data_IF_730388076713
#
_entry.id   IF_730388076713
#
_cell.length_a   1.000
_cell.length_b   1.000
_cell.length_c   1.000
_cell.angle_alpha   90.00
_cell.angle_beta   90.00
_cell.angle_gamma   90.00
#
_symmetry.space_group_name_H-M   'P 1'
#
loop_
_entity.id
_entity.type
_entity.pdbx_description
1 polymer ?
#
# COMPACT_ATOMS: atom_id res chain seq x y z
N UNK A 1 6.02 -8.11 38.23
CA UNK A 1 6.38 -7.88 37.19
C UNK A 1 5.72 -6.88 36.19
N UNK A 2 6.00 -5.92 35.71
CA UNK A 2 4.91 -5.34 33.88
C UNK A 2 5.08 -6.60 33.03
N UNK A 3 3.76 -7.04 32.08
CA UNK A 3 3.60 -8.15 31.39
C UNK A 3 4.42 -7.10 30.34
N UNK A 4 4.64 -7.94 29.01
CA UNK A 4 4.93 -7.03 27.72
C UNK A 4 3.07 -7.06 27.24
N UNK A 5 3.22 -5.41 26.38
CA UNK A 5 1.78 -5.88 26.05
C UNK A 5 1.26 -5.89 24.17
N UNK A 6 0.25 -5.63 24.06
CA UNK A 6 0.59 -6.07 22.49
C UNK A 6 -0.33 -4.56 21.48
N UNK A 7 0.47 -4.52 20.77
CA UNK A 7 0.25 -3.40 19.49
C UNK A 7 -0.15 -3.96 18.34
N UNK A 8 -0.80 -3.16 17.58
CA UNK A 8 -1.63 -3.80 16.17
C UNK A 8 -0.62 -3.12 15.26
N UNK A 9 -0.98 -3.85 14.02
CA UNK A 9 -0.27 -3.00 12.71
C UNK A 9 -0.18 -1.40 12.49
N UNK A 10 -1.34 -0.93 13.17
CA UNK A 10 -1.88 0.18 12.23
C UNK A 10 -1.10 1.13 13.67
N UNK A 11 -0.97 0.76 15.26
CA UNK A 11 -0.24 1.46 16.22
C UNK A 11 1.70 2.03 15.64
N UNK A 12 2.15 0.59 15.08
CA UNK A 12 3.76 0.34 14.52
C UNK A 12 3.42 1.14 13.70
N UNK A 13 2.61 1.41 12.53
CA UNK A 13 2.18 2.46 11.25
C UNK A 13 2.52 3.85 12.20
N UNK A 14 1.38 4.45 12.87
CA UNK A 14 1.31 5.18 13.86
C UNK A 14 2.72 5.36 14.47
N UNK A 15 3.23 5.15 14.56
CA UNK A 15 4.54 5.42 15.36
C UNK A 15 5.91 5.79 14.40
N UNK A 16 6.14 5.06 12.96
CA UNK A 16 6.77 5.10 12.05
C UNK A 16 6.49 6.12 11.54
N UNK A 17 5.44 6.89 11.36
CA UNK A 17 5.17 7.75 10.52
C UNK A 17 5.40 9.32 12.16
N UNK A 18 4.53 9.39 12.85
CA UNK A 18 4.81 10.49 13.79
C UNK A 18 6.58 10.00 14.66
N UNK A 19 7.54 9.23 14.06
CA UNK A 19 8.99 9.27 14.34
C UNK A 19 8.94 9.15 16.22
N UNK A 20 8.28 8.26 16.51
CA UNK A 20 8.27 7.72 17.81
C UNK A 20 9.50 7.29 18.56
N UNK A 21 9.64 7.85 19.39
CA UNK A 21 11.67 6.96 19.84
C UNK A 21 11.35 5.24 20.26
N UNK A 22 11.67 4.31 19.72
CA UNK A 22 11.69 3.16 19.60
C UNK A 22 12.29 2.15 19.45
N UNK A 23 13.26 1.17 19.68
CA UNK A 23 13.80 0.69 19.31
C UNK A 23 12.89 -1.20 18.96
N UNK A 24 13.02 -1.62 17.58
CA UNK A 24 12.19 -2.68 16.46
C UNK A 24 13.17 -3.79 16.97
N UNK A 25 12.47 -4.91 17.33
CA UNK A 25 13.68 -5.85 17.91
C UNK A 25 12.69 -7.32 16.85
N UNK A 26 13.38 -7.73 15.41
CA UNK A 26 12.64 -8.46 14.56
C UNK A 26 13.48 -10.14 15.65
N UNK A 27 13.03 -10.63 15.61
CA UNK A 27 13.59 -12.18 16.32
C UNK A 27 13.13 -13.24 15.28
N UNK A 28 12.53 -13.19 14.16
CA UNK A 28 13.20 -13.74 12.90
C UNK A 28 14.53 -14.94 12.75
N UNK A 29 14.65 -15.76 12.19
CA UNK A 29 15.71 -15.71 11.31
C UNK A 29 16.25 -15.26 10.74
N UNK A 30 17.41 -15.18 10.18
CA UNK A 30 17.92 -14.11 9.11
C UNK A 30 17.47 -14.44 8.11
N UNK A 31 17.03 -15.70 7.35
CA UNK A 31 16.50 -15.10 5.71
C UNK A 31 14.94 -14.72 6.30
N UNK A 32 13.88 -15.03 6.90
CA UNK A 32 12.86 -14.77 6.63
C UNK A 32 13.13 -12.70 7.11
N UNK A 33 14.04 -12.37 7.36
CA UNK A 33 14.01 -11.47 8.45
C UNK A 33 14.72 -10.20 6.92
N UNK A 34 15.56 -11.00 5.99
CA UNK A 34 16.43 -10.56 4.97
C UNK A 34 14.97 -10.44 3.83
N UNK A 35 14.15 -11.30 3.67
CA UNK A 35 13.34 -11.41 2.43
C UNK A 35 11.71 -9.93 2.52
N UNK A 36 11.77 -9.57 4.10
CA UNK A 36 10.91 -9.07 3.98
C UNK A 36 10.63 -8.46 5.88
N UNK A 37 10.94 -6.93 5.60
CA UNK A 37 11.16 -5.91 6.67
C UNK A 37 9.80 -5.27 6.90
N UNK A 38 9.68 -5.01 8.05
CA UNK A 38 9.20 -3.61 8.67
C UNK A 38 9.85 -2.38 8.03
N UNK A 39 9.45 -1.58 6.93
CA UNK A 39 9.71 -0.13 6.35
C UNK A 39 9.33 0.79 6.83
N UNK A 40 10.11 2.09 6.66
CA UNK A 40 9.68 3.59 7.03
C UNK A 40 10.36 4.43 5.88
N UNK A 41 9.37 5.59 5.84
CA UNK A 41 10.03 6.66 5.42
C UNK A 41 10.88 6.96 6.21
N UNK A 42 10.44 7.10 7.16
CA UNK A 42 11.95 7.72 8.47
C UNK A 42 12.66 6.63 8.38
N UNK A 43 14.03 7.24 9.23
CA UNK A 43 15.16 6.47 10.02
C UNK A 43 14.33 6.23 10.96
N UNK A 44 14.58 4.75 11.55
CA UNK A 44 14.15 4.32 12.72
C UNK A 44 15.35 3.48 13.61
N UNK A 45 15.13 2.60 14.79
CA UNK A 45 16.55 1.71 15.37
C UNK A 45 15.39 0.38 14.68
N UNK A 46 16.07 -0.35 14.50
CA UNK A 46 15.89 -1.87 14.37
C UNK A 46 17.34 -2.72 14.36
N UNK A 47 16.86 -3.81 14.95
CA UNK A 47 17.65 -5.17 14.99
C UNK A 47 17.33 -6.50 14.86
N UNK A 48 18.11 -7.39 14.20
CA UNK A 48 17.56 -8.80 13.88
C UNK A 48 18.46 -9.44 15.23
N UNK A 49 17.67 -10.04 15.81
CA UNK A 49 18.34 -10.95 16.81
C UNK A 49 17.28 -12.56 17.15
N UNK A 50 17.53 -13.70 16.65
CA UNK A 50 16.63 -14.64 16.04
C UNK A 50 16.23 -14.96 17.88
N UNK A 51 15.06 -15.89 17.66
CA UNK A 51 14.23 -16.39 18.78
C UNK A 51 15.35 -17.38 19.21
N UNK A 52 15.61 -18.01 18.79
CA UNK A 52 16.72 -19.06 19.16
C UNK A 52 17.91 -18.64 20.56
N UNK A 53 18.67 -17.63 19.78
CA UNK A 53 19.60 -16.94 20.60
C UNK A 53 19.36 -16.36 21.90
N UNK A 54 18.01 -15.99 22.26
CA UNK A 54 17.43 -15.84 23.26
C UNK A 54 17.01 -17.31 24.46
N UNK A 55 17.04 -18.36 23.48
CA UNK A 55 16.64 -20.12 24.08
C UNK A 55 18.35 -20.23 24.75
N UNK A 56 19.33 -20.33 23.74
CA UNK A 56 20.85 -20.70 24.06
C UNK A 56 21.50 -20.38 24.27
N UNK A 57 21.42 -17.84 24.40
CA UNK A 57 22.85 -17.29 24.79
C UNK A 57 21.63 -15.87 24.91
N UNK A 58 20.43 -16.25 26.60
CA UNK A 58 19.38 -15.40 27.00
C UNK A 58 20.72 -13.98 27.43
N UNK A 59 21.38 -13.74 28.11
CA UNK A 59 22.33 -12.89 28.10
C UNK A 59 22.85 -12.29 27.68
N UNK A 60 23.68 -13.00 26.71
CA UNK A 60 24.15 -12.19 25.71
C UNK A 60 23.25 -11.55 24.10
N UNK A 61 22.13 -12.39 24.21
CA UNK A 61 21.08 -11.26 23.17
C UNK A 61 20.12 -10.62 23.72
N UNK A 62 19.69 -10.23 25.37
CA UNK A 62 19.69 -9.13 25.97
C UNK A 62 20.48 -8.44 26.00
N UNK A 63 21.54 -8.79 26.13
CA UNK A 63 22.82 -6.95 26.34
C UNK A 63 22.74 -6.46 24.67
N UNK A 64 22.58 -6.69 23.83
CA UNK A 64 22.49 -6.53 22.50
C UNK A 64 21.29 -5.53 22.59
N UNK A 65 20.06 -5.07 23.26
CA UNK A 65 18.89 -4.72 23.13
C UNK A 65 19.30 -3.44 24.15
N UNK A 66 18.83 -1.91 23.56
CA UNK A 66 18.92 -0.86 24.63
C UNK A 66 18.12 -0.96 25.21
N UNK A 67 18.14 -0.70 26.69
CA UNK A 67 17.17 -0.78 27.87
C UNK A 67 16.60 0.64 28.42
N UNK A 68 17.01 1.43 27.69
CA UNK A 68 16.60 3.14 27.47
C UNK A 68 15.18 3.58 26.96
N UNK A 69 14.98 2.42 26.36
CA UNK A 69 13.75 2.97 25.01
C UNK A 69 12.98 1.63 25.06
N UNK A 70 11.63 2.34 24.94
CA UNK A 70 10.09 1.39 24.51
C UNK A 70 11.00 0.31 23.35
N UNK A 71 10.49 -1.20 23.79
CA UNK A 71 11.46 -2.09 22.33
C UNK A 71 9.62 -2.82 21.85
N UNK A 72 9.78 -2.73 21.08
CA UNK A 72 8.83 -3.25 19.98
C UNK A 72 9.28 -4.52 19.45
N UNK A 73 8.52 -5.87 19.61
CA UNK A 73 8.96 -6.84 19.38
C UNK A 73 8.16 -7.28 18.11
N UNK A 74 8.55 -8.13 16.76
CA UNK A 74 7.75 -8.83 15.62
C UNK A 74 8.79 -9.75 15.17
N UNK A 75 7.22 -11.12 15.15
CA UNK A 75 8.30 -12.22 15.04
C UNK A 75 7.25 -12.78 13.92
N UNK A 76 6.94 -14.22 13.11
CA UNK A 76 5.89 -14.54 12.06
C UNK A 76 5.06 -14.71 12.50
N UNK A 77 4.69 -14.88 13.66
CA UNK A 77 2.83 -14.84 13.92
C UNK A 77 2.81 -14.18 15.45
N UNK A 78 3.29 -14.46 16.83
CA UNK A 78 3.47 -13.82 17.53
C UNK A 78 3.92 -14.72 18.65
N UNK A 79 4.19 -15.82 18.78
CA UNK A 79 4.40 -16.29 19.93
C UNK A 79 5.95 -16.70 20.24
N UNK A 80 6.82 -16.63 19.30
CA UNK A 80 8.27 -16.24 19.82
C UNK A 80 8.37 -14.65 19.91
N UNK A 81 7.80 -13.32 19.88
CA UNK A 81 7.56 -11.99 19.74
C UNK A 81 7.19 -12.23 21.72
N UNK A 82 6.07 -12.96 21.91
CA UNK A 82 5.82 -13.34 23.60
C UNK A 82 6.46 -13.63 24.69
N UNK A 83 7.48 -14.89 24.09
CA UNK A 83 8.39 -15.29 24.70
C UNK A 83 9.54 -14.41 24.47
N UNK A 84 10.19 -14.14 23.83
CA UNK A 84 11.52 -12.71 23.96
C UNK A 84 10.78 -11.79 24.77
N UNK A 85 9.69 -11.23 24.92
CA UNK A 85 9.15 -10.29 25.23
C UNK A 85 8.77 -10.06 26.97
N UNK A 86 9.00 -11.50 27.76
CA UNK A 86 8.99 -12.20 28.71
C UNK A 86 9.93 -12.56 29.33
N UNK A 87 10.77 -12.81 28.49
CA UNK A 87 12.43 -12.53 28.99
C UNK A 87 12.49 -11.10 28.88
N UNK A 88 12.63 -10.27 28.09
CA UNK A 88 13.14 -8.93 28.18
C UNK A 88 12.40 -8.07 29.40
N UNK A 89 10.90 -8.08 29.89
CA UNK A 89 10.67 -8.28 30.86
C UNK A 89 10.91 -8.39 32.39
N UNK A 90 11.20 -10.07 32.30
CA UNK A 90 12.13 -10.81 33.53
C UNK A 90 13.55 -9.63 34.22
N UNK A 91 14.51 -9.30 32.63
CA UNK A 91 15.38 -8.61 32.60
C UNK A 91 15.98 -7.04 32.96
N UNK A 92 14.31 -6.90 33.06
CA UNK A 92 14.52 -5.23 33.57
C UNK A 92 13.94 -4.52 32.76
N UNK A 93 13.65 -4.49 31.15
CA UNK A 93 12.37 -3.77 30.50
C UNK A 93 11.33 -3.80 31.35
N UNK A 94 11.38 -2.43 31.34
CA UNK A 94 10.25 -1.33 31.68
C UNK A 94 8.77 -1.33 30.61
N UNK A 95 9.27 -1.30 29.16
CA UNK A 95 8.54 -0.91 27.92
C UNK A 95 8.43 -2.00 26.79
N UNK A 96 7.70 -2.75 26.81
CA UNK A 96 7.59 -4.07 25.89
C UNK A 96 6.78 -3.97 25.62
N UNK A 97 6.52 -4.50 24.14
CA UNK A 97 5.60 -4.62 23.35
C UNK A 97 5.63 -5.73 22.22
N UNK A 98 4.42 -6.63 21.64
CA UNK A 98 4.16 -7.23 20.58
C UNK A 98 3.49 -7.03 19.51
N UNK A 99 3.57 -7.33 18.32
CA UNK A 99 2.98 -7.19 17.86
C UNK A 99 1.86 -8.48 17.19
N UNK A 100 0.49 -7.96 17.17
CA UNK A 100 -0.64 -8.97 17.50
C UNK A 100 -0.56 -9.68 15.59
N UNK A 101 -0.85 -10.88 15.80
CA UNK A 101 -0.53 -11.53 14.34
C UNK A 101 0.70 -11.51 13.88
N UNK A 102 1.91 -10.82 14.51
CA UNK A 102 3.22 -10.94 13.91
C UNK A 102 3.34 -10.18 12.54
N UNK A 103 4.33 -10.58 11.90
CA UNK A 103 4.73 -9.73 10.92
C UNK A 103 3.59 -9.63 9.52
N UNK A 104 3.09 -11.05 9.36
CA UNK A 104 2.28 -10.68 8.18
C UNK A 104 1.17 -9.73 8.39
N UNK A 105 0.82 -9.06 9.71
CA UNK A 105 -0.31 -8.27 9.74
C UNK A 105 0.41 -7.04 9.35
N UNK A 106 1.70 -6.60 9.37
CA UNK A 106 2.20 -5.52 9.03
C UNK A 106 2.36 -5.51 7.19
N UNK A 107 2.32 -7.15 6.38
CA UNK A 107 2.08 -7.36 5.14
C UNK A 107 1.06 -6.97 4.43
N UNK A 108 0.02 -7.30 5.30
CA UNK A 108 -1.50 -7.01 5.08
C UNK A 108 -2.10 -5.45 5.15
N UNK A 109 -1.82 -4.88 6.16
CA UNK A 109 -2.11 -3.19 6.61
C UNK A 109 -2.70 -2.49 5.72
N UNK A 110 -3.37 -2.29 5.48
CA UNK A 110 -3.75 -0.75 4.72
C UNK A 110 -4.31 0.07 5.44
N UNK A 111 -4.02 1.51 5.26
CA UNK A 111 -4.23 2.76 6.14
C UNK A 111 -4.80 3.48 4.74
N UNK A 112 -6.15 3.83 5.06
CA UNK A 112 -6.36 5.14 4.59
C UNK A 112 -6.03 6.58 4.66
N UNK A 113 -6.20 7.12 3.74
CA UNK A 113 -6.19 8.38 3.77
C UNK A 113 -7.02 9.38 2.92
N UNK A 114 -7.91 10.31 3.48
CA UNK A 114 -8.59 10.57 2.25
C UNK A 114 -7.51 12.43 1.32
N UNK A 115 -7.93 12.02 0.17
CA UNK A 115 -7.15 13.06 -0.83
C UNK A 115 -7.82 14.38 -0.71
N UNK A 116 -8.75 14.40 -0.94
CA UNK A 116 -9.90 15.70 -1.34
C UNK A 116 -10.75 15.97 0.17
N UNK A 117 -10.95 17.35 0.17
CA UNK A 117 -11.53 18.22 0.96
C UNK A 117 -12.90 17.70 1.37
N UNK A 118 -13.55 17.44 2.91
CA UNK A 118 -14.36 17.17 3.59
C UNK A 118 -15.52 17.77 2.44
N UNK A 119 -15.34 19.00 2.43
CA UNK A 119 -16.76 19.83 1.25
C UNK A 119 -16.87 19.46 0.05
N UNK A 120 -16.00 18.11 -0.44
CA UNK A 120 -15.90 17.58 -1.60
C UNK A 120 -17.31 16.97 -1.72
N UNK A 121 -18.45 16.84 -2.65
CA UNK A 121 -19.31 16.08 -2.88
C UNK A 121 -19.35 14.37 -2.33
N UNK A 122 -18.36 14.21 -2.86
CA UNK A 122 -17.52 12.84 -2.63
C UNK A 122 -16.30 12.65 -1.54
N UNK A 123 -15.79 11.08 -1.36
CA UNK A 123 -14.86 11.31 -0.88
C UNK A 123 -13.86 9.93 -1.55
N UNK A 124 -12.62 10.67 -2.09
CA UNK A 124 -11.26 10.22 -2.30
C UNK A 124 -10.70 9.65 -1.78
N UNK A 125 -9.83 8.41 -1.38
CA UNK A 125 -9.08 8.20 -0.81
C UNK A 125 -8.07 7.13 -0.78
N UNK A 126 -6.31 7.66 -0.58
CA UNK A 126 -5.55 6.51 -0.93
C UNK A 126 -5.77 5.60 0.14
N UNK A 127 -5.36 4.37 0.04
CA UNK A 127 -5.28 3.27 0.84
C UNK A 127 -3.85 2.75 0.79
N UNK A 128 -3.05 3.46 1.71
CA UNK A 128 -1.78 2.96 1.72
C UNK A 128 -1.00 1.89 2.07
N UNK A 129 -0.27 0.91 1.66
CA UNK A 129 0.28 -0.79 2.07
C UNK A 129 1.63 -0.60 2.28
N UNK A 130 1.77 -0.19 4.00
CA UNK A 130 3.25 0.12 4.27
C UNK A 130 4.49 -1.27 3.72
N UNK A 131 3.82 -2.43 4.32
CA UNK A 131 4.44 -3.54 4.00
C UNK A 131 5.16 -3.86 2.81
N UNK A 132 4.19 -3.33 1.72
CA UNK A 132 4.67 -3.74 0.00
C UNK A 132 4.48 -2.63 -0.54
N UNK A 133 4.61 -1.70 -0.58
CA UNK A 133 4.72 -0.20 -1.05
C UNK A 133 3.80 0.00 -1.87
N UNK A 134 2.72 -0.72 -2.16
CA UNK A 134 1.49 -0.59 -2.86
C UNK A 134 0.24 0.06 -2.59
N UNK A 135 -0.03 1.19 -3.68
CA UNK A 135 -1.27 2.57 -3.20
C UNK A 135 -2.61 2.06 -4.02
N UNK A 136 -3.59 1.64 -3.40
CA UNK A 136 -4.71 1.62 -4.04
C UNK A 136 -5.55 2.56 -3.77
N UNK A 137 -7.03 3.11 -4.76
CA UNK A 137 -7.41 4.11 -4.25
C UNK A 137 -9.00 4.02 -4.43
N UNK A 138 -9.87 4.79 -3.66
CA UNK A 138 -11.09 4.56 -3.20
C UNK A 138 -12.08 5.84 -3.82
N UNK A 139 -12.71 6.01 -4.35
CA UNK A 139 -14.42 6.87 -4.69
C UNK A 139 -15.63 6.66 -3.98
N UNK A 140 -15.93 7.08 -2.90
CA UNK A 140 -16.85 6.81 -2.55
C UNK A 140 -17.90 8.25 -2.26
N UNK A 141 -19.16 7.49 -3.00
CA UNK A 141 -20.18 8.56 -3.06
C UNK A 141 -21.87 7.79 -3.38
N UNK A 142 -22.42 8.52 -2.62
CA UNK A 142 -24.31 7.78 -2.17
C UNK A 142 -24.49 6.23 -2.40
N UNK A 143 -23.93 6.02 -1.28
CA UNK A 143 -23.84 4.78 -0.31
C UNK A 143 -23.16 3.62 -1.69
N UNK A 144 -21.99 4.09 -2.23
CA UNK A 144 -21.64 3.22 -3.41
C UNK A 144 -20.43 3.49 -3.26
N UNK A 145 -19.25 2.66 -3.38
CA UNK A 145 -17.53 2.91 -3.21
C UNK A 145 -16.76 2.10 -4.85
N UNK A 146 -16.66 3.16 -5.44
CA UNK A 146 -15.25 2.38 -6.39
C UNK A 146 -14.14 2.35 -6.18
N UNK A 147 -13.32 1.08 -6.17
CA UNK A 147 -12.01 0.47 -5.70
C UNK A 147 -11.28 0.74 -7.24
N UNK A 148 -10.29 1.39 -6.97
CA UNK A 148 -8.72 1.20 -7.89
C UNK A 148 -7.33 0.67 -7.51
N UNK A 149 -7.42 -0.44 -8.19
CA UNK A 149 -5.84 -1.45 -8.50
C UNK A 149 -6.04 -2.34 -6.27
N UNK A 150 -7.60 -3.00 -6.21
CA UNK A 150 -6.99 -3.83 -5.40
C UNK A 150 -6.19 -4.87 -4.85
N UNK A 151 -5.65 -4.64 -3.39
CA UNK A 151 -4.74 -5.68 -3.18
C UNK A 151 -5.76 -7.05 -2.70
N UNK A 152 -5.60 -8.41 -2.53
CA UNK A 152 -5.68 -9.40 -2.24
C UNK A 152 -6.78 -9.36 -0.90
N UNK A 153 -6.05 -8.36 0.15
CA UNK A 153 -6.84 -8.07 0.96
C UNK A 153 -8.32 -7.63 0.93
N UNK A 154 -9.23 -7.81 0.58
CA UNK A 154 -10.64 -7.62 0.07
C UNK A 154 -11.00 -7.18 1.21
N UNK A 155 -10.99 -8.00 2.05
CA UNK A 155 -12.12 -7.74 3.89
C UNK A 155 -11.63 -6.34 4.44
N UNK A 156 -10.73 -5.90 3.95
CA UNK A 156 -10.37 -4.02 4.45
C UNK A 156 -11.12 -3.54 3.50
N UNK A 157 -11.39 -3.57 2.08
CA UNK A 157 -11.97 -2.92 1.21
C UNK A 157 -13.48 -3.24 2.07
N UNK A 158 -14.23 -3.96 1.93
CA UNK A 158 -15.62 -3.87 2.01
C UNK A 158 -16.00 -3.50 3.63
N UNK A 159 -14.92 -3.82 4.83
CA UNK A 159 -15.49 -2.87 5.89
C UNK A 159 -15.37 -1.47 5.60
N UNK A 160 -14.58 -1.18 5.02
CA UNK A 160 -13.96 0.86 4.75
C UNK A 160 -15.22 1.24 4.14
N UNK A 161 -15.38 0.48 2.91
CA UNK A 161 -17.00 0.26 2.54
C UNK A 161 -18.48 0.85 3.46
N UNK A 162 -17.85 -0.18 4.06
CA UNK A 162 -19.12 -0.25 5.15
C UNK A 162 -19.32 0.69 6.22
N UNK A 163 -18.02 1.54 6.30
CA UNK A 163 -17.74 2.00 7.55
C UNK A 163 -18.24 3.97 6.82
N UNK A 164 -18.86 3.43 5.04
CA UNK A 164 -19.31 4.65 5.08
C UNK A 164 -20.30 4.66 4.20
N UNK A 165 -21.50 3.79 5.05
CA UNK A 165 -22.56 3.18 4.56
C UNK A 165 -22.76 2.83 3.17
N UNK A 166 -21.48 2.45 2.29
CA UNK A 166 -21.65 2.01 0.97
C UNK A 166 -21.01 0.63 1.03
N UNK A 167 -21.34 0.18 -0.32
CA UNK A 167 -21.16 -1.04 -0.83
C UNK A 167 -20.35 -0.77 -2.21
N UNK A 168 -19.44 -1.66 -2.49
CA UNK A 168 -18.64 -1.55 -3.77
C UNK A 168 -18.81 -2.07 -4.94
N UNK A 169 -19.07 -1.38 -5.68
CA UNK A 169 -20.46 -1.62 -6.68
C UNK A 169 -19.05 -1.53 -8.49
N UNK A 170 -17.49 -0.98 -7.79
CA UNK A 170 -16.89 -0.68 -9.39
C UNK A 170 -15.83 -1.59 -8.70
N UNK A 171 -15.02 -2.32 -9.73
CA UNK A 171 -13.60 -2.40 -8.94
C UNK A 171 -12.97 -1.96 -10.44
N UNK A 172 -11.62 -1.35 -10.58
CA UNK A 172 -10.97 -0.61 -11.19
C UNK A 172 -9.60 -0.58 -11.26
N UNK A 173 -9.17 -1.73 -12.73
CA UNK A 173 -7.82 -1.76 -12.60
C UNK A 173 -7.14 -1.00 -13.80
N UNK A 174 -5.98 -0.24 -13.25
CA UNK A 174 -5.37 0.62 -14.11
C UNK A 174 -4.24 -0.42 -15.19
N UNK A 175 -3.97 -1.17 -14.75
CA UNK A 175 -2.95 -2.53 -15.13
C UNK A 175 -3.19 -3.67 -14.83
N UNK A 176 -2.61 -5.17 -15.16
CA UNK A 176 -2.38 -5.99 -15.00
C UNK A 176 -0.79 -6.19 -14.33
N UNK A 177 -0.98 -5.73 -13.05
CA UNK A 177 0.28 -6.44 -11.58
C UNK A 177 0.81 -7.59 -11.73
N UNK A 178 1.95 -7.13 -11.76
CA UNK A 178 2.94 -8.32 -11.72
C UNK A 178 3.76 -8.50 -10.21
N UNK A 179 3.80 -7.29 -9.45
CA UNK A 179 4.46 -7.10 -7.95
C UNK A 179 3.67 -7.79 -7.14
N UNK A 180 1.77 -7.44 -7.08
CA UNK A 180 0.88 -8.21 -6.58
C UNK A 180 -0.36 -8.94 -7.51
N UNK A 181 -0.85 -10.10 -6.22
CA UNK A 181 -2.37 -10.11 -6.76
C UNK A 181 -3.00 -9.59 -6.68
N UNK A 182 -4.23 -9.05 -7.70
CA UNK A 182 -4.91 -8.33 -7.07
C UNK A 182 -6.36 -8.84 -6.75
N UNK A 183 -7.03 -8.01 -5.58
CA UNK A 183 -8.01 -8.66 -5.14
C UNK A 183 -9.70 -8.40 -5.83
N UNK A 184 -9.71 -7.49 -6.75
CA UNK A 184 -10.40 -7.37 -7.93
C UNK A 184 -11.10 -8.12 -8.29
N UNK A 185 -10.94 -9.96 -8.80
CA UNK A 185 -11.65 -10.83 -9.08
C UNK A 185 -12.44 -11.51 -7.84
N UNK A 186 -11.98 -11.26 -6.74
CA UNK A 186 -12.51 -11.74 -6.15
C UNK A 186 -14.14 -10.90 -5.38
N UNK A 187 -13.59 -9.37 -5.17
CA UNK A 187 -14.10 -8.56 -4.99
C UNK A 187 -15.79 -8.34 -5.89
N UNK A 188 -15.20 -8.51 -7.70
CA UNK A 188 -16.39 -8.76 -8.19
C UNK A 188 -16.65 -9.77 -8.70
N UNK A 189 -16.25 -11.04 -7.94
CA UNK A 189 -17.08 -12.27 -8.05
C UNK A 189 -18.33 -12.63 -7.48
N UNK A 190 -19.55 -13.35 -8.54
CA UNK A 190 -20.63 -13.58 -8.39
C UNK A 190 -21.50 -12.29 -8.60
N UNK A 191 -21.00 -11.80 -9.26
CA UNK A 191 -21.85 -10.04 -9.71
C UNK A 191 -22.06 -8.92 -8.45
N UNK A 192 -21.05 -9.19 -7.91
CA UNK A 192 -21.09 -8.25 -7.17
C UNK A 192 -20.67 -6.93 -7.42
N UNK A 193 -19.80 -6.84 -8.04
CA UNK A 193 -19.05 -5.47 -8.34
C UNK A 193 -18.78 -5.89 -9.76
N UNK A 194 -18.81 -4.56 -11.08
CA UNK A 194 -18.56 -4.37 -12.16
C UNK A 194 -17.09 -4.12 -12.22
N UNK A 195 -16.01 -5.79 -12.86
CA UNK A 195 -14.96 -4.99 -13.23
C UNK A 195 -14.69 -4.45 -14.73
N UNK A 196 -13.84 -3.82 -14.37
CA UNK A 196 -13.60 -2.06 -15.07
C UNK A 196 -12.17 -2.62 -15.57
N UNK A 197 -11.70 -2.94 -16.62
CA UNK A 197 -10.09 -3.35 -16.97
C UNK A 197 -10.46 -3.12 -18.60
N UNK A 198 -8.69 -2.82 -18.94
CA UNK A 198 -8.44 -2.78 -20.71
C UNK A 198 -8.31 -4.16 -20.99
N UNK A 199 -8.84 -4.72 -21.78
CA UNK A 199 -8.78 -5.75 -22.66
C UNK A 199 -7.26 -6.30 -22.75
N UNK A 200 -6.38 -5.91 -23.13
CA UNK A 200 -5.08 -6.08 -23.60
C UNK A 200 -4.26 -6.55 -22.37
N UNK A 201 -4.51 -6.13 -20.84
CA UNK A 201 -3.78 -6.79 -19.92
C UNK A 201 -4.46 -8.03 -19.41
N UNK A 202 -6.13 -8.05 -19.80
CA UNK A 202 -6.40 -9.44 -19.53
C UNK A 202 -7.26 -9.90 -20.97
N UNK A 203 -6.01 -10.72 -21.92
CA UNK A 203 -6.23 -11.29 -22.95
C UNK A 203 -6.43 -12.86 -22.22
N UNK A 204 -7.75 -13.39 -22.59
CA UNK A 204 -8.89 -14.72 -22.62
C UNK A 204 -8.72 -14.78 -21.06
N UNK A 205 -8.90 -13.72 -19.84
CA UNK A 205 -9.56 -13.53 -18.72
C UNK A 205 -10.39 -14.87 -18.28
N UNK A 206 -10.73 -15.54 -17.66
CA UNK A 206 -12.04 -16.37 -17.24
C UNK A 206 -13.49 -15.89 -16.79
N UNK A 207 -12.88 -14.25 -16.48
CA UNK A 207 -14.01 -13.95 -15.73
C UNK A 207 -14.53 -12.72 -16.86
N UNK A 208 -15.70 -12.32 -16.15
CA UNK A 208 -16.73 -11.04 -16.64
C UNK A 208 -16.02 -9.56 -16.44
N UNK A 209 -15.25 -9.13 -17.28
CA UNK A 209 -15.25 -7.95 -17.13
C UNK A 209 -16.00 -6.54 -18.30
N UNK A 210 -15.60 -5.43 -18.23
CA UNK A 210 -16.33 -4.30 -18.57
C UNK A 210 -14.89 -3.67 -19.65
N UNK A 211 -14.85 -3.90 -20.86
CA UNK A 211 -13.62 -3.50 -21.20
C UNK A 211 -13.60 -2.09 -21.45
N UNK A 212 -12.52 -1.05 -20.69
CA UNK A 212 -12.28 0.12 -20.91
C UNK A 212 -11.64 0.74 -21.97
N UNK A 213 -12.01 1.68 -23.06
CA UNK A 213 -11.36 2.17 -24.34
C UNK A 213 -11.06 3.61 -23.52
N UNK A 214 -10.01 4.33 -24.96
CA UNK A 214 -9.76 5.39 -24.52
C UNK A 214 -10.66 6.50 -24.97
N UNK A 215 -10.23 7.66 -23.68
CA UNK A 215 -11.93 8.66 -23.50
C UNK A 215 -12.88 8.16 -23.43
N UNK A 216 -13.40 6.72 -22.53
CA UNK A 216 -14.43 6.62 -22.37
C UNK A 216 -14.48 6.94 -20.30
N UNK A 217 -15.74 7.28 -20.30
CA UNK A 217 -16.27 8.06 -19.21
C UNK A 217 -17.00 7.27 -18.41
N UNK A 218 -16.08 7.04 -16.90
CA UNK A 218 -17.17 6.25 -15.97
C UNK A 218 -17.38 7.02 -14.96
N UNK A 219 -19.22 6.87 -14.90
CA UNK A 219 -19.47 7.18 -13.63
C UNK A 219 -19.67 6.62 -12.56
N UNK A 220 -19.61 6.74 -11.24
CA UNK A 220 -19.61 5.91 -10.26
C UNK A 220 -21.22 5.64 -10.31
N UNK A 221 -22.20 6.83 -10.12
CA UNK A 221 -23.28 6.22 -9.95
C UNK A 221 -23.90 7.54 -9.89
N UNK A 222 -25.12 7.48 -10.73
CA UNK A 222 -26.18 8.76 -10.99
C UNK A 222 -25.39 10.53 -11.11
N UNK A 223 -25.53 11.07 -10.85
CA UNK A 223 -25.15 12.02 -10.85
C UNK A 223 -23.24 12.11 -9.91
N UNK A 224 -22.83 11.34 -9.93
CA UNK A 224 -21.44 11.49 -8.83
C UNK A 224 -19.85 11.40 -10.36
N UNK A 225 -19.04 11.59 -9.14
CA UNK A 225 -18.15 11.59 -10.16
C UNK A 225 -17.60 10.78 -11.40
N UNK A 226 -16.86 11.55 -12.40
CA UNK A 226 -16.59 10.91 -13.43
C UNK A 226 -15.26 10.72 -13.66
N UNK A 227 -15.20 9.18 -13.97
CA UNK A 227 -13.27 8.92 -14.18
C UNK A 227 -13.40 9.14 -15.88
N UNK A 228 -12.55 9.84 -16.05
CA UNK A 228 -12.00 10.21 -17.73
C UNK A 228 -11.11 9.30 -17.97
N UNK A 229 -11.20 7.62 -18.72
CA UNK A 229 -10.23 7.01 -18.82
C UNK A 229 -9.49 7.18 -19.93
N UNK A 230 -8.19 7.32 -19.77
CA UNK A 230 -7.01 7.37 -20.84
C UNK A 230 -6.17 5.89 -21.67
N UNK A 231 -6.42 5.36 -22.24
CA UNK A 231 -4.99 4.24 -22.49
C UNK A 231 -3.69 4.75 -22.89
N UNK A 232 -3.20 4.83 -22.14
CA UNK A 232 -1.67 4.94 -21.77
C UNK A 232 -0.61 3.71 -21.56
N UNK A 233 -0.38 3.08 -22.65
CA UNK A 233 0.73 1.56 -22.43
C UNK A 233 1.65 2.16 -22.50
N UNK A 234 3.06 1.58 -21.71
CA UNK A 234 4.14 2.01 -21.67
C UNK A 234 4.27 0.77 -20.60
N UNK A 235 4.12 0.70 -19.23
CA UNK A 235 4.20 0.06 -18.48
C UNK A 235 3.85 -1.35 -18.77
N UNK A 236 2.59 -1.74 -19.42
CA UNK A 236 1.66 -2.76 -20.23
C UNK A 236 1.40 -2.57 -21.23
N UNK A 237 1.05 -3.13 -22.06
CA UNK A 237 0.17 -2.99 -23.42
C UNK A 237 -1.52 -2.44 -22.95
N UNK A 238 -2.02 -3.14 -21.88
CA UNK A 238 -3.50 -2.16 -21.45
C UNK A 238 -3.44 -0.98 -20.47
N UNK A 239 -2.05 -0.82 -19.78
CA UNK A 239 -2.15 0.64 -19.11
C UNK A 239 -3.10 1.83 -19.32
N UNK A 240 -3.56 1.74 -18.39
CA UNK A 240 -4.50 3.43 -18.22
C UNK A 240 -4.49 4.17 -17.07
N UNK A 241 -4.74 5.01 -17.31
CA UNK A 241 -4.99 6.43 -16.25
C UNK A 241 -5.93 7.00 -15.72
N UNK A 242 -6.72 7.23 -14.98
CA UNK A 242 -8.06 8.05 -14.81
C UNK A 242 -7.95 9.58 -13.95
N UNK A 243 -9.06 10.39 -14.89
CA UNK A 243 -8.95 11.62 -14.28
C UNK A 243 -10.38 11.50 -13.98
N UNK A 244 -10.14 11.90 -12.68
CA UNK A 244 -11.66 12.07 -11.45
C UNK A 244 -11.73 13.75 -11.88
N UNK A 245 -13.12 14.20 -12.14
CA UNK A 245 -13.59 15.63 -12.55
C UNK A 245 -12.85 16.37 -13.07
N UNK A 246 -11.80 15.66 -13.70
CA UNK A 246 -10.94 17.33 -13.61
C UNK A 246 -10.04 17.35 -13.09
N UNK A 247 -10.03 16.67 -12.12
CA UNK A 247 -9.23 17.38 -10.60
C UNK A 247 -8.04 16.35 -10.42
N UNK A 248 -8.14 15.19 -10.33
CA UNK A 248 -7.18 13.86 -9.91
C UNK A 248 -6.94 12.92 -10.22
N UNK A 249 -5.53 12.86 -11.37
CA UNK A 249 -5.30 11.59 -12.29
C UNK A 249 -4.48 10.55 -10.91
N UNK A 250 -5.20 9.05 -11.16
CA UNK A 250 -4.65 8.35 -10.77
C UNK A 250 -4.18 7.45 -12.16
N UNK A 251 -2.66 7.36 -12.05
CA UNK A 251 -2.03 7.18 -13.16
C UNK A 251 -1.33 6.10 -13.49
N UNK A 252 -1.60 4.85 -11.96
CA UNK A 252 -0.93 3.52 -12.33
C UNK A 252 0.59 3.52 -12.89
N UNK A 253 1.47 2.26 -13.18
CA UNK A 253 2.71 2.67 -13.35
C UNK A 253 3.38 3.32 -14.25
N UNK A 254 2.18 3.77 -15.15
CA UNK A 254 2.50 4.88 -16.22
C UNK A 254 3.43 5.76 -15.83
N UNK A 255 2.95 6.55 -14.92
CA UNK A 255 3.48 7.80 -14.11
C UNK A 255 4.34 7.19 -12.65
N UNK A 256 5.41 7.87 -12.37
CA UNK A 256 6.07 7.70 -11.04
C UNK A 256 5.83 9.33 -10.57
N UNK A 257 5.90 10.06 -9.40
CA UNK A 257 6.21 10.85 -9.04
C UNK A 257 7.55 11.83 -9.33
N UNK A 258 8.43 10.85 -9.51
CA UNK A 258 10.27 11.10 -10.01
C UNK A 258 10.49 9.99 -11.00
N UNK A 259 9.54 8.93 -11.79
CA UNK A 259 10.03 8.37 -12.71
C UNK A 259 9.24 7.84 -13.74
N UNK A 260 9.15 6.95 -14.87
CA UNK A 260 8.11 6.56 -15.40
C UNK A 260 8.08 5.04 -14.87
N UNK A 261 6.66 4.17 -15.15
CA UNK A 261 6.73 2.42 -15.14
C UNK A 261 8.43 2.14 -15.74
N UNK A 262 8.77 1.43 -15.35
CA UNK A 262 9.99 0.30 -15.77
C UNK A 262 8.88 0.25 -17.42
N UNK A 263 9.66 0.13 -18.03
CA UNK A 263 8.85 0.11 -19.63
C UNK A 263 9.28 -1.50 -20.20
N UNK A 264 10.14 -2.39 -19.61
CA UNK A 264 10.86 -3.36 -20.07
C UNK A 264 10.18 -4.55 -20.23
N UNK A 265 8.68 -4.57 -19.42
CA UNK A 265 7.20 -5.89 -19.49
C UNK A 265 7.09 -5.84 -20.48
N UNK A 266 6.98 -4.92 -21.58
CA UNK A 266 6.67 -4.96 -22.95
C UNK A 266 6.95 -5.28 -24.14
N UNK A 267 8.96 -4.73 -24.04
CA UNK A 267 9.91 -4.53 -24.71
C UNK A 267 10.04 -3.32 -25.72
N UNK A 268 8.74 -2.74 -25.74
CA UNK A 268 8.72 -1.42 -26.98
C UNK A 268 9.03 0.03 -26.11
N UNK A 269 9.69 0.09 -24.96
CA UNK A 269 9.94 0.94 -23.97
C UNK A 269 10.27 2.40 -24.45
N UNK A 270 11.12 2.53 -26.21
CA UNK A 270 11.57 3.83 -26.64
C UNK A 270 10.39 4.35 -26.90
N UNK A 271 9.24 3.61 -28.17
CA UNK A 271 8.24 3.69 -28.67
C UNK A 271 7.19 4.72 -27.97
N UNK A 272 7.12 3.72 -26.68
CA UNK A 272 5.70 4.58 -25.84
C UNK A 272 5.97 5.69 -24.81
N UNK A 273 7.21 5.85 -24.66
CA UNK A 273 7.55 7.26 -24.09
C UNK A 273 7.42 8.40 -24.53
N UNK A 274 7.25 8.09 -26.33
CA UNK A 274 7.33 9.96 -26.82
C UNK A 274 5.99 9.70 -27.46
N UNK A 275 4.98 8.70 -27.47
CA UNK A 275 3.84 8.76 -27.97
C UNK A 275 2.55 9.46 -27.15
N UNK A 276 2.86 8.31 -25.52
CA UNK A 276 1.54 8.66 -25.14
C UNK A 276 1.95 9.34 -23.67
N UNK A 277 3.12 9.69 -22.63
CA UNK A 277 3.49 10.30 -21.59
C UNK A 277 3.34 12.01 -22.20
N UNK A 278 3.84 12.06 -23.38
CA UNK A 278 4.34 13.60 -23.99
C UNK A 278 3.28 14.20 -24.02
N UNK A 279 2.57 13.41 -24.80
CA UNK A 279 1.25 14.43 -25.30
C UNK A 279 -0.08 14.63 -23.64
N UNK A 280 0.23 13.48 -22.82
CA UNK A 280 -0.69 14.00 -21.60
C UNK A 280 0.09 14.68 -20.88
N UNK A 281 1.28 14.99 -20.83
CA UNK A 281 2.08 16.38 -20.17
C UNK A 281 1.62 17.38 -20.58
N UNK A 282 1.88 17.90 -21.54
CA UNK A 282 1.11 18.98 -22.80
C UNK A 282 0.00 19.35 -22.19
N UNK A 283 -1.16 18.47 -22.21
CA UNK A 283 -2.41 19.35 -22.65
C UNK A 283 -3.04 18.86 -21.12
N UNK A 284 -2.59 18.08 -19.94
CA UNK A 284 -3.48 18.03 -18.21
C UNK A 284 -3.28 19.33 -17.53
N UNK A 285 -4.23 19.87 -17.26
CA UNK A 285 -3.95 20.98 -16.31
C UNK A 285 -3.36 20.55 -15.00
N UNK A 286 -2.94 21.45 -14.48
CA UNK A 286 -2.19 21.28 -13.00
C UNK A 286 -3.08 21.20 -12.10
N UNK A 287 -2.68 19.39 -12.12
CA UNK A 287 -3.65 18.60 -10.93
C UNK A 287 -3.09 17.71 -10.05
N UNK A 288 -3.28 17.41 -8.86
CA UNK A 288 -2.73 16.56 -8.06
C UNK A 288 -2.44 14.82 -8.65
N UNK A 289 -0.93 14.65 -9.25
CA UNK A 289 -1.18 12.88 -9.39
C UNK A 289 -1.15 12.00 -8.10
N UNK A 290 -1.36 10.32 -8.41
CA UNK A 290 -1.77 10.01 -7.45
C UNK A 290 -0.96 8.70 -8.25
N UNK A 291 0.25 8.28 -7.38
CA UNK A 291 0.91 7.12 -8.20
C UNK A 291 0.77 5.76 -7.32
N UNK A 292 1.15 4.84 -8.31
CA UNK A 292 0.69 3.50 -7.64
C UNK A 292 1.49 2.98 -6.75
N UNK A 293 2.82 3.22 -6.59
CA UNK A 293 3.60 3.16 -4.65
C UNK A 293 3.83 4.80 -4.41
N UNK A 294 4.52 3.97 -3.07
CA UNK A 294 5.27 5.33 -2.36
C UNK A 294 6.56 4.61 -1.51
N UNK A 295 7.37 5.49 -1.66
CA UNK A 295 8.79 4.25 -1.23
C UNK A 295 9.42 5.29 -0.03
N UNK A 296 9.38 3.62 0.64
CA UNK A 296 10.25 3.70 2.35
C UNK A 296 11.69 4.28 2.04
N UNK A 297 12.18 5.43 2.95
CA UNK A 297 13.64 5.34 2.25
C UNK A 297 14.49 4.16 2.69
N UNK A 298 15.31 3.22 1.78
CA UNK A 298 16.25 2.73 1.63
C UNK A 298 17.50 2.95 2.01
N UNK A 299 18.13 2.59 2.69
CA UNK A 299 19.69 2.70 3.48
C UNK A 299 20.67 3.64 2.89
N UNK A 300 21.74 4.34 3.54
CA UNK A 300 22.44 5.25 3.06
C UNK A 300 23.19 5.07 1.32
N UNK A 301 23.13 6.06 0.60
CA UNK A 301 23.78 5.87 -0.73
C UNK A 301 22.72 6.11 -1.72
N UNK A 302 21.34 5.77 -1.60
CA UNK A 302 20.47 6.17 -2.94
C UNK A 302 19.25 7.57 -2.48
N UNK A 303 19.36 8.61 -3.78
CA UNK A 303 19.03 9.38 -3.79
C UNK A 303 17.78 9.42 -3.00
N UNK A 304 17.57 10.55 -1.68
CA UNK A 304 16.42 10.50 -0.76
C UNK A 304 15.34 10.54 -1.97
N UNK A 305 14.06 9.62 -1.89
CA UNK A 305 12.72 9.87 -1.95
C UNK A 305 11.69 10.54 -1.16
N UNK A 306 11.39 11.34 -1.11
CA UNK A 306 10.46 12.36 -0.19
C UNK A 306 8.88 11.71 -0.95
N UNK A 307 8.47 10.75 -0.62
CA UNK A 307 6.84 10.36 -0.69
C UNK A 307 6.06 10.49 -0.19
N UNK A 308 5.53 11.52 0.80
CA UNK A 308 4.17 11.99 1.16
C UNK A 308 3.59 12.96 0.11
N UNK A 309 2.10 12.23 0.09
CA UNK A 309 0.81 13.18 -0.84
C UNK A 309 0.94 14.67 -1.28
N UNK A 310 0.66 14.68 -2.64
CA UNK A 310 0.44 15.82 -2.86
C UNK A 310 1.61 16.94 -2.79
N UNK A 311 1.73 17.64 -4.78
CA UNK A 311 2.51 18.56 -4.94
C UNK A 311 1.40 19.39 -5.02
N UNK A 312 1.27 20.35 -3.94
CA UNK A 312 0.76 21.88 -4.57
C UNK A 312 1.97 22.70 -4.93
N UNK A 313 2.36 23.24 -5.87
CA UNK A 313 3.22 24.30 -6.47
C UNK A 313 3.66 25.26 -4.74
#
# INVERSE_FOLDING_TARGET
MSRSYVYSSEDLFSDLINKTDFHLLDVRNEDDFSSFQVESPYTFEMSNIPYFDFIEEEKASVARIPKEKPVKIVCAKEGSAQYVGDILTANGFSDVGYLSGGIKTWGELLTPVRINPESDEYGLYQFIRPGKACLSYGVVYNNQMAVVDPSRNINFYTRFAQSHDAIITQVVETHAHADHLSGGMEISGDDKAEMLVHKLDFPDSPFSYVSLEHQEKVTLCGDGPQMDVYHTPGHTEGSVTYFIDGKYLITGDTLFIISAGRPDLGGKAENWFVIYTKPLFTNMPNCPVMPPFYRPIMSPGKRRMRTFVLWRR
#
